data_IF_499974903100
#
_entry.id   IF_499974903100
#
_cell.length_a   1.000
_cell.length_b   1.000
_cell.length_c   1.000
_cell.angle_alpha   90.00
_cell.angle_beta   90.00
_cell.angle_gamma   90.00
#
_symmetry.space_group_name_H-M   'P 1'
#
loop_
_entity.id
_entity.type
_entity.pdbx_description
1 polymer ?
#
# COMPACT_ATOMS: atom_id res chain seq x y z
N UNK A 1 5.28 35.74 -8.54
CA UNK A 1 3.86 34.96 -7.31
C UNK A 1 4.08 33.86 -7.33
N UNK A 2 4.77 32.83 -6.79
CA UNK A 2 3.93 31.28 -6.42
C UNK A 2 3.02 31.42 -5.68
N UNK A 3 2.28 30.29 -6.16
CA UNK A 3 0.60 30.55 -5.53
C UNK A 3 1.21 29.67 -4.66
N UNK A 4 1.18 30.35 -3.53
CA UNK A 4 1.07 29.00 -2.41
C UNK A 4 -0.17 28.08 -2.90
N UNK A 5 0.14 26.58 -3.21
CA UNK A 5 -0.53 25.81 -3.33
C UNK A 5 -1.80 25.66 -1.92
N UNK A 6 -2.79 26.24 -1.97
CA UNK A 6 -3.71 26.10 -0.83
C UNK A 6 -4.37 24.58 -0.15
N UNK A 7 -3.36 24.72 0.78
CA UNK A 7 -3.36 23.20 1.72
C UNK A 7 -4.80 22.32 1.50
N UNK A 8 -4.49 21.34 1.25
CA UNK A 8 -6.13 20.13 0.79
C UNK A 8 -6.60 19.77 2.03
N UNK A 9 -7.49 20.07 2.98
CA UNK A 9 -7.84 19.46 4.16
C UNK A 9 -8.19 18.40 4.14
N UNK A 10 -8.42 17.57 2.80
CA UNK A 10 -9.07 16.02 3.13
C UNK A 10 -7.79 15.42 3.26
N UNK A 11 -6.77 15.36 2.63
CA UNK A 11 -5.75 14.99 2.26
C UNK A 11 -4.74 14.79 3.77
N UNK A 12 -5.09 16.61 4.44
CA UNK A 12 -4.72 16.62 5.70
C UNK A 12 -4.90 15.85 6.75
N UNK A 13 -6.60 15.11 6.53
CA UNK A 13 -7.33 14.70 7.38
C UNK A 13 -6.65 13.17 7.39
N UNK A 14 -6.22 12.25 6.13
CA UNK A 14 -6.16 11.31 6.04
C UNK A 14 -4.96 11.02 6.75
N UNK A 15 -3.68 11.71 6.66
CA UNK A 15 -2.30 11.96 6.90
C UNK A 15 -2.54 11.81 8.79
N UNK A 16 -2.70 12.85 8.68
CA UNK A 16 -2.81 12.83 10.69
C UNK A 16 -3.67 12.05 11.14
N UNK A 17 -4.75 11.37 10.57
CA UNK A 17 -4.91 10.00 10.98
C UNK A 17 -4.00 8.77 10.85
N UNK A 18 -3.43 8.79 10.16
CA UNK A 18 -2.48 8.15 9.47
C UNK A 18 -0.89 7.94 11.03
N UNK A 19 -0.69 8.75 10.68
CA UNK A 19 0.64 9.32 11.73
C UNK A 19 -0.09 9.37 13.22
N UNK A 20 -1.51 9.48 13.41
CA UNK A 20 -1.85 9.33 15.16
C UNK A 20 -1.89 8.08 15.42
N UNK A 21 -2.17 6.86 14.27
CA UNK A 21 -2.23 5.52 14.02
C UNK A 21 -0.58 5.22 14.49
N UNK A 22 0.09 5.29 13.72
CA UNK A 22 1.68 5.18 13.88
C UNK A 22 1.91 3.60 13.54
N UNK A 23 3.55 3.13 13.70
CA UNK A 23 3.85 2.25 13.21
C UNK A 23 2.91 0.96 13.78
N UNK A 24 3.11 1.10 15.37
CA UNK A 24 2.54 -0.06 16.32
C UNK A 24 1.28 -0.67 15.42
N UNK A 25 0.00 -0.41 14.91
CA UNK A 25 -1.23 -0.42 14.01
C UNK A 25 -1.38 -0.52 12.38
N UNK A 26 -0.44 0.15 11.90
CA UNK A 26 -0.32 0.08 10.63
C UNK A 26 -0.48 -1.24 10.48
N UNK A 27 0.53 -2.42 10.83
CA UNK A 27 0.78 -3.55 9.96
C UNK A 27 0.33 -4.87 10.92
N UNK A 28 -0.61 -4.32 12.47
CA UNK A 28 -1.17 -5.31 12.81
C UNK A 28 -2.88 -5.58 13.27
N UNK A 29 -3.33 -6.85 13.09
CA UNK A 29 -4.58 -6.92 12.86
C UNK A 29 -5.14 -6.39 14.53
N UNK A 30 -6.16 -5.49 14.14
CA UNK A 30 -6.67 -5.23 15.30
C UNK A 30 -8.75 -4.61 14.56
N UNK A 31 -9.37 -5.37 15.18
CA UNK A 31 -11.04 -5.57 14.23
C UNK A 31 -11.44 -3.81 14.17
N UNK A 32 -11.52 -3.43 16.22
CA UNK A 32 -11.68 -2.30 16.18
C UNK A 32 -11.40 -0.86 16.04
N UNK A 33 -9.88 -0.57 15.36
CA UNK A 33 -8.94 -0.05 14.52
C UNK A 33 -9.78 -0.35 13.07
N UNK A 34 -10.14 -1.34 12.27
CA UNK A 34 -10.39 -1.70 11.04
C UNK A 34 -10.94 -1.13 11.22
N UNK A 35 -12.38 -1.32 12.28
CA UNK A 35 -13.99 -0.86 11.92
C UNK A 35 -13.89 0.89 12.07
N UNK A 36 -13.03 1.57 12.87
CA UNK A 36 -12.85 2.88 13.05
C UNK A 36 -12.25 3.51 11.55
N UNK A 37 -11.45 2.90 10.91
CA UNK A 37 -11.01 2.89 9.45
C UNK A 37 -11.31 3.12 8.36
N UNK A 38 -13.07 2.16 8.43
CA UNK A 38 -14.11 2.13 7.87
C UNK A 38 -14.82 2.80 7.88
N UNK A 39 -14.86 3.69 9.23
CA UNK A 39 -16.27 4.19 10.04
C UNK A 39 -15.56 5.97 8.62
N UNK A 40 -14.72 6.15 8.72
CA UNK A 40 -13.95 7.39 8.91
C UNK A 40 -13.55 7.59 7.03
N UNK A 41 -13.07 6.59 6.38
CA UNK A 41 -12.47 6.80 5.25
C UNK A 41 -13.23 6.06 4.33
N UNK A 42 -14.23 4.98 4.30
CA UNK A 42 -14.93 4.70 3.16
C UNK A 42 -15.71 5.89 1.94
N UNK A 43 -15.50 6.60 2.58
CA UNK A 43 -16.19 7.54 1.14
C UNK A 43 -15.03 7.99 0.37
N UNK A 44 -14.20 8.34 1.20
CA UNK A 44 -12.88 8.83 0.27
C UNK A 44 -12.14 7.97 -0.20
N UNK A 45 -12.15 6.51 0.35
CA UNK A 45 -11.81 5.85 -0.67
C UNK A 45 -12.40 5.49 -1.84
N UNK A 46 -13.73 5.01 -1.48
CA UNK A 46 -14.15 5.27 -2.77
C UNK A 46 -14.50 6.18 -4.14
N UNK A 47 -14.40 7.43 -3.42
CA UNK A 47 -14.00 8.98 -4.25
C UNK A 47 -12.16 8.29 -4.72
N UNK A 48 -11.76 7.76 -3.98
CA UNK A 48 -10.34 7.92 -4.96
C UNK A 48 -10.48 6.65 -5.52
N UNK A 49 -11.12 5.73 -5.81
CA UNK A 49 -11.38 4.56 -6.68
C UNK A 49 -11.59 5.08 -7.79
N UNK A 50 -12.93 5.99 -7.86
CA UNK A 50 -13.20 6.36 -8.80
C UNK A 50 -12.75 7.36 -9.73
N UNK A 51 -11.23 7.83 -9.06
CA UNK A 51 -10.56 9.00 -9.84
C UNK A 51 -11.15 10.53 -9.55
N UNK A 52 -11.79 10.58 -8.47
CA UNK A 52 -12.21 11.92 -8.30
C UNK A 52 -11.19 12.93 -7.28
N UNK A 53 -9.85 11.73 -6.54
CA UNK A 53 -8.54 12.48 -6.26
C UNK A 53 -7.38 12.50 -7.29
N UNK A 54 -7.54 12.84 -8.66
CA UNK A 54 -6.37 13.10 -9.44
C UNK A 54 -5.92 14.23 -9.62
N UNK A 55 -6.58 15.33 -9.09
CA UNK A 55 -5.68 16.30 -8.14
C UNK A 55 -4.51 16.53 -7.30
N UNK A 56 -4.63 15.44 -6.27
CA UNK A 56 -3.92 15.27 -5.43
C UNK A 56 -2.27 14.75 -6.21
N UNK A 57 -2.24 14.61 -6.96
CA UNK A 57 -1.34 13.92 -7.58
C UNK A 57 -0.35 15.74 -8.00
N UNK A 58 -0.59 16.74 -7.78
CA UNK A 58 -0.10 17.75 -7.47
C UNK A 58 1.03 18.66 -6.39
N UNK A 59 1.40 17.77 -5.12
CA UNK A 59 1.72 17.78 -4.28
C UNK A 59 2.19 16.63 -3.76
N UNK A 60 3.19 16.02 -2.62
CA UNK A 60 3.66 15.13 -2.04
C UNK A 60 2.90 14.50 -1.22
N UNK A 61 2.28 15.24 -0.31
CA UNK A 61 1.27 15.24 1.01
C UNK A 61 -0.02 14.61 0.08
N UNK A 62 -0.13 15.33 -0.53
CA UNK A 62 -1.90 14.83 -1.04
C UNK A 62 -1.60 13.40 -1.74
N UNK A 63 -0.75 13.37 -2.44
CA UNK A 63 -0.36 11.78 -3.24
C UNK A 63 0.21 11.19 -2.30
N UNK A 64 0.70 10.99 -0.93
CA UNK A 64 0.85 10.19 -0.01
C UNK A 64 -0.86 9.89 0.62
N UNK A 65 -1.18 10.86 0.84
CA UNK A 65 -3.10 10.73 0.90
C UNK A 65 -3.55 9.76 0.51
N UNK A 66 -3.59 10.15 -0.86
CA UNK A 66 -4.26 9.40 -2.02
C UNK A 66 -3.56 7.54 -2.24
N UNK A 67 -2.09 7.35 -1.75
CA UNK A 67 -1.58 5.93 -1.94
C UNK A 67 -2.27 5.74 -0.67
N UNK A 68 -1.99 6.38 0.78
CA UNK A 68 -2.49 5.39 1.65
C UNK A 68 -4.53 5.50 1.66
N UNK A 69 -5.06 6.09 0.75
CA UNK A 69 -6.39 5.37 0.86
C UNK A 69 -6.67 3.89 -0.10
N UNK A 70 -5.65 4.24 -1.22
CA UNK A 70 -5.94 3.12 -2.55
C UNK A 70 -5.08 2.02 -1.79
N UNK A 71 -4.49 2.26 -1.02
CA UNK A 71 -3.25 0.75 -0.55
C UNK A 71 -3.21 0.14 0.32
N UNK A 72 -3.11 1.00 1.55
CA UNK A 72 -3.45 0.84 3.28
C UNK A 72 -4.56 0.87 3.54
N UNK A 73 -5.96 1.30 3.46
CA UNK A 73 -6.82 1.76 3.34
C UNK A 73 -7.77 0.39 3.27
N UNK A 74 -7.61 -0.18 2.36
CA UNK A 74 -8.20 -1.63 1.55
C UNK A 74 -7.67 -2.75 2.83
N UNK A 75 -6.83 -2.82 2.60
CA UNK A 75 -6.00 -4.07 3.54
C UNK A 75 -5.98 -4.20 4.79
N UNK A 76 -6.94 -2.85 5.78
CA UNK A 76 -7.83 -2.61 7.10
C UNK A 76 -9.14 -2.91 6.92
N UNK A 77 -9.31 -2.27 5.86
CA UNK A 77 -10.99 -2.39 5.51
C UNK A 77 -12.10 -3.46 5.54
N UNK A 78 -10.88 -4.05 4.26
CA UNK A 78 -11.69 -5.47 3.77
C UNK A 78 -10.81 -6.88 3.67
N UNK A 79 -9.82 -6.90 5.14
CA UNK A 79 -9.37 -8.19 5.48
C UNK A 79 -10.22 -9.86 5.03
N UNK A 80 -9.32 -10.05 4.41
CA UNK A 80 -9.64 -11.80 4.04
C UNK A 80 -10.90 -12.01 2.84
N UNK A 81 -10.58 -10.40 2.15
CA UNK A 81 -11.65 -10.29 0.95
C UNK A 81 -11.05 -9.67 -0.19
N UNK A 82 -11.64 -10.18 -1.43
CA UNK A 82 -10.40 -9.42 -2.84
C UNK A 82 -10.98 -8.15 -2.35
N UNK A 83 -11.69 -7.26 -2.23
CA UNK A 83 -11.65 -5.29 -2.15
C UNK A 83 -10.37 -5.06 -1.30
N UNK A 84 -9.61 -5.74 -0.15
CA UNK A 84 -8.57 -5.26 0.28
C UNK A 84 -7.11 -5.29 -1.20
N UNK A 85 -7.16 -5.73 -2.00
CA UNK A 85 -6.57 -5.68 -3.39
C UNK A 85 -7.15 -5.30 -4.17
N UNK A 86 -8.53 -4.83 -4.90
CA UNK A 86 -9.00 -4.20 -5.87
C UNK A 86 -8.84 -2.67 -6.31
N UNK A 87 -7.89 -2.12 -5.44
CA UNK A 87 -6.64 -1.25 -6.16
C UNK A 87 -5.76 -0.79 -6.17
N UNK A 88 -5.17 -1.85 -5.78
CA UNK A 88 -3.45 -2.49 -5.83
C UNK A 88 -2.99 -1.75 -7.72
N UNK A 89 -3.77 -2.03 -8.16
CA UNK A 89 -3.24 -1.46 -9.36
C UNK A 89 -3.35 -0.12 -9.92
N UNK A 90 -4.31 0.32 -9.01
CA UNK A 90 -4.63 2.19 -9.41
C UNK A 90 -3.36 2.80 -8.21
N UNK A 91 -2.95 1.85 -7.07
CA UNK A 91 -2.04 2.62 -6.33
C UNK A 91 -0.82 2.66 -7.16
N UNK A 92 -0.62 1.46 -7.59
CA UNK A 92 0.77 1.50 -8.13
C UNK A 92 1.21 2.58 -9.45
N UNK A 93 0.13 2.61 -10.08
CA UNK A 93 -0.02 3.33 -11.02
C UNK A 93 0.18 4.99 -10.54
N UNK A 94 0.03 5.54 -9.44
CA UNK A 94 -0.10 6.55 -8.60
C UNK A 94 1.35 6.83 -7.75
N UNK A 95 1.82 5.82 -7.24
CA UNK A 95 3.34 5.38 -6.84
C UNK A 95 4.50 5.31 -7.74
N UNK A 96 3.88 4.77 -8.85
CA UNK A 96 5.56 5.45 -10.03
C UNK A 96 5.09 6.81 -10.33
N UNK A 97 4.02 7.52 -10.56
CA UNK A 97 3.77 9.07 -11.12
C UNK A 97 4.73 9.69 -9.69
N UNK A 98 4.39 9.23 -8.83
CA UNK A 98 4.77 10.21 -7.60
C UNK A 98 5.98 10.17 -7.19
N UNK A 99 6.54 8.87 -7.18
CA UNK A 99 8.53 8.90 -7.91
C UNK A 99 8.93 9.62 -8.83
N UNK A 100 8.52 9.24 -10.10
CA UNK A 100 8.70 10.36 -11.39
C UNK A 100 8.99 12.00 -11.05
N UNK A 101 7.94 12.34 -9.49
CA UNK A 101 8.22 13.53 -9.58
C UNK A 101 8.44 13.82 -8.12
N UNK A 102 9.46 12.91 -7.88
CA UNK A 102 10.06 12.92 -7.06
C UNK A 102 9.62 13.21 -5.20
N UNK A 103 8.38 13.18 -5.22
CA UNK A 103 7.28 13.51 -4.02
C UNK A 103 7.87 12.41 -3.14
N UNK A 104 8.11 11.32 -2.92
CA UNK A 104 8.80 10.47 -1.91
C UNK A 104 9.76 11.06 -1.37
N UNK A 105 10.65 11.69 -2.05
CA UNK A 105 11.84 12.51 -0.87
C UNK A 105 11.29 13.94 -0.25
N UNK A 106 10.09 14.31 -0.88
CA UNK A 106 9.82 15.55 -0.05
C UNK A 106 8.72 15.44 1.01
N UNK A 107 8.49 13.87 1.77
CA UNK A 107 8.15 13.36 3.14
C UNK A 107 8.98 12.90 3.85
N UNK A 108 8.13 12.98 5.50
CA UNK A 108 9.68 12.08 6.00
C UNK A 108 10.00 10.52 5.57
N UNK A 109 11.04 10.44 6.29
CA UNK A 109 11.77 8.76 5.78
C UNK A 109 10.60 7.97 6.45
N UNK A 110 9.76 8.00 7.34
CA UNK A 110 8.27 7.13 8.09
C UNK A 110 7.75 7.18 7.08
N UNK A 111 7.45 8.09 6.60
CA UNK A 111 5.89 8.15 5.59
C UNK A 111 6.14 7.83 4.26
N UNK A 112 7.95 8.07 4.11
CA UNK A 112 8.71 7.46 2.36
C UNK A 112 7.68 5.94 2.09
N UNK A 113 8.04 5.36 2.89
CA UNK A 113 7.72 3.62 3.12
C UNK A 113 6.20 3.46 2.09
N UNK A 114 4.84 4.73 2.30
CA UNK A 114 4.00 4.41 1.80
C UNK A 114 3.73 4.56 0.30
N UNK A 115 4.74 5.21 -0.36
CA UNK A 115 5.27 5.70 -1.58
C UNK A 115 5.93 4.06 -2.29
N UNK A 116 6.59 3.14 -1.62
CA UNK A 116 7.06 2.01 -2.04
C UNK A 116 6.20 0.46 -1.64
N UNK A 117 5.55 0.50 -0.70
CA UNK A 117 4.16 -0.44 -0.49
C UNK A 117 3.66 -0.92 -1.55
N UNK A 118 3.34 0.30 -2.49
CA UNK A 118 2.28 -0.30 -4.14
C UNK A 118 3.05 -1.42 -4.50
N UNK A 119 4.70 -1.32 -4.47
CA UNK A 119 5.37 -1.76 -5.62
C UNK A 119 5.66 -3.19 -4.66
N UNK A 120 5.68 -3.47 -3.14
CA UNK A 120 5.59 -4.77 -2.66
C UNK A 120 4.82 -5.61 -2.57
N UNK A 121 3.43 -4.93 -3.07
CA UNK A 121 2.19 -5.41 -2.85
C UNK A 121 1.78 -5.71 -4.69
N UNK A 122 2.62 -5.70 -5.70
CA UNK A 122 2.51 -6.16 -6.82
C UNK A 122 2.75 -7.33 -7.39
N UNK A 123 2.10 -8.03 -7.82
CA UNK A 123 2.34 -9.28 -8.55
C UNK A 123 2.80 -9.01 -9.77
N UNK A 124 4.45 -8.33 -9.56
CA UNK A 124 4.92 -8.56 -11.07
C UNK A 124 6.22 -8.06 -10.19
N UNK A 125 7.21 -9.47 -10.75
CA UNK A 125 8.78 -9.52 -11.11
C UNK A 125 9.45 -8.15 -10.92
N UNK A 126 9.06 -6.88 -12.27
CA UNK A 126 9.81 -5.93 -12.10
C UNK A 126 9.82 -4.63 -10.78
N UNK A 127 8.46 -4.64 -10.62
CA UNK A 127 7.90 -4.16 -9.21
C UNK A 127 8.21 -4.39 -8.03
N UNK A 128 8.25 -5.85 -7.76
CA UNK A 128 9.52 -6.41 -6.53
C UNK A 128 11.05 -5.79 -6.51
N UNK A 129 11.39 -5.86 -7.58
CA UNK A 129 12.57 -5.53 -7.64
C UNK A 129 13.25 -4.24 -7.27
N UNK A 130 11.71 -3.41 -7.72
CA UNK A 130 11.87 -2.25 -7.19
C UNK A 130 11.76 -1.58 -5.97
N UNK A 131 10.52 -2.66 -4.99
CA UNK A 131 10.05 -2.03 -3.90
C UNK A 131 11.57 -2.40 -3.55
N UNK A 132 12.62 -3.96 -3.52
CA UNK A 132 13.47 -3.95 -2.57
C UNK A 132 14.38 -2.78 -2.61
N UNK A 133 14.24 -2.36 -4.38
CA UNK A 133 15.87 -1.36 -4.12
C UNK A 133 15.09 0.43 -3.06
N UNK A 134 13.70 0.23 -3.48
CA UNK A 134 13.38 1.53 -2.64
C UNK A 134 13.43 1.51 -1.18
N UNK A 135 13.45 0.34 -0.74
CA UNK A 135 12.65 0.37 0.75
C UNK A 135 14.49 -0.37 1.60
N UNK A 136 14.89 -0.95 0.82
CA UNK A 136 16.71 -0.91 1.38
C UNK A 136 17.43 0.28 1.72
N UNK A 137 16.76 1.23 0.80
CA UNK A 137 17.72 3.05 0.85
C UNK A 137 16.86 3.20 2.00
N UNK A 138 15.81 2.65 2.47
CA UNK A 138 15.15 3.56 3.84
C UNK A 138 16.67 3.29 4.84
N UNK A 139 17.30 1.93 4.88
CA UNK A 139 17.83 1.59 6.01
C UNK A 139 17.49 0.71 7.58
N UNK A 140 16.06 0.37 7.31
CA UNK A 140 15.53 0.02 8.43
C UNK A 140 15.93 -1.91 7.90
N UNK A 141 16.39 -2.65 8.67
CA UNK A 141 16.59 -4.11 8.09
C UNK A 141 15.05 -4.50 8.53
N UNK A 142 14.03 -4.37 8.91
CA UNK A 142 12.93 -5.19 9.19
C UNK A 142 11.90 -5.27 7.82
N UNK A 143 12.04 -3.67 7.60
CA UNK A 143 11.18 -3.40 6.49
C UNK A 143 11.89 -4.17 5.26
N UNK A 144 13.08 -4.33 4.98
CA UNK A 144 13.85 -4.93 3.74
C UNK A 144 13.54 -6.20 4.19
N UNK A 145 13.24 -6.71 4.87
CA UNK A 145 13.55 -8.61 5.43
C UNK A 145 11.93 -8.79 4.53
N UNK A 146 11.04 -7.79 4.79
CA UNK A 146 9.12 -7.96 4.20
C UNK A 146 9.77 -7.47 2.40
N UNK A 147 10.41 -6.46 2.21
CA UNK A 147 10.44 -6.75 0.48
C UNK A 147 11.07 -7.72 0.11
N UNK A 148 12.29 -8.38 0.92
CA UNK A 148 12.87 -9.49 0.12
C UNK A 148 11.73 -10.46 0.46
N UNK A 149 11.40 -10.81 1.21
CA UNK A 149 10.39 -12.13 1.29
C UNK A 149 8.85 -11.62 0.12
N UNK A 150 8.48 -10.74 0.04
CA UNK A 150 7.54 -10.32 -0.94
C UNK A 150 8.20 -10.52 -2.38
N UNK A 151 8.99 -10.42 -2.69
CA UNK A 151 9.98 -10.75 -3.85
C UNK A 151 10.58 -12.41 -3.84
N UNK A 152 10.84 -13.14 -3.13
CA UNK A 152 11.01 -14.33 -3.26
C UNK A 152 9.55 -15.08 -3.57
N UNK A 153 8.61 -14.62 -3.49
CA UNK A 153 7.39 -14.90 -3.13
C UNK A 153 7.22 -15.32 -5.05
N UNK A 154 6.99 -13.58 -5.14
CA UNK A 154 7.02 -13.39 -6.71
C UNK A 154 8.02 -14.39 -7.58
N UNK A 155 8.88 -14.22 -7.57
CA UNK A 155 10.00 -14.83 -8.05
C UNK A 155 10.03 -16.23 -8.59
N UNK A 156 9.12 -16.78 -6.98
CA UNK A 156 8.86 -18.65 -7.01
C UNK A 156 7.25 -18.64 -7.49
N UNK A 157 6.45 -18.23 -7.73
CA UNK A 157 5.21 -18.14 -8.18
C UNK A 157 4.51 -17.54 -9.11
N UNK A 158 5.21 -16.48 -9.26
CA UNK A 158 4.88 -15.32 -10.19
C UNK A 158 3.74 -14.55 -9.40
N UNK A 159 3.14 -14.93 -8.21
CA UNK A 159 2.04 -14.09 -7.73
C UNK A 159 2.24 -14.50 -6.17
N UNK A 160 0.96 -13.66 -5.44
CA UNK A 160 1.09 -14.09 -3.81
C UNK A 160 -0.05 -15.79 -3.43
N UNK A 161 0.55 -16.46 -3.05
CA UNK A 161 -0.11 -17.83 -3.02
C UNK A 161 -1.75 -17.82 -2.12
N UNK A 162 -1.29 -16.61 -0.71
CA UNK A 162 -2.25 -16.40 0.34
C UNK A 162 -3.64 -15.85 -0.18
N UNK A 163 -3.46 -14.87 -1.39
CA UNK A 163 -4.59 -14.39 -2.00
C UNK A 163 -5.08 -15.19 -2.94
N UNK A 164 -5.17 -16.40 -3.24
CA UNK A 164 -5.67 -17.77 -4.18
C UNK A 164 -7.19 -17.50 -3.57
N UNK A 165 -7.44 -17.95 -3.04
CA UNK A 165 -8.71 -18.30 -2.21
C UNK A 165 -9.77 -16.94 -2.08
N UNK A 166 -9.31 -15.29 -2.22
CA UNK A 166 -10.36 -14.79 -2.12
C UNK A 166 -10.39 -14.11 -3.32
N UNK A 167 -9.38 -14.15 -3.91
CA UNK A 167 -9.23 -14.20 -5.85
C UNK A 167 -10.32 -14.71 -6.50
N UNK A 168 -10.53 -16.09 -5.96
CA UNK A 168 -11.25 -17.24 -6.91
C UNK A 168 -10.22 -17.78 -7.83
N UNK A 169 -8.61 -17.78 -7.40
CA UNK A 169 -7.93 -18.40 -8.18
C UNK A 169 -7.65 -19.77 -7.51
N UNK A 170 -7.57 -20.99 -8.32
CA UNK A 170 -6.59 -22.02 -8.27
C UNK A 170 -5.77 -22.20 -7.62
N UNK A 171 -5.50 -22.96 -6.51
CA UNK A 171 -3.96 -23.28 -6.01
C UNK A 171 -3.47 -24.25 -6.36
N UNK A 172 -2.15 -24.34 -7.10
CA UNK A 172 -1.27 -24.95 -7.73
C UNK A 172 -0.48 -26.33 -6.32
N UNK A 173 -0.52 -27.28 -6.63
CA UNK A 173 0.24 -28.01 -5.29
C UNK A 173 1.03 -27.17 -4.41
N UNK A 174 2.22 -26.84 -5.46
CA UNK A 174 3.33 -26.50 -4.69
C UNK A 174 2.98 -25.07 -4.03
N UNK A 175 2.29 -24.32 -4.57
CA UNK A 175 1.45 -23.15 -3.59
C UNK A 175 0.91 -24.01 -2.38
N UNK A 176 -0.02 -24.62 -2.63
CA UNK A 176 -0.68 -25.21 -1.12
C UNK A 176 0.66 -25.53 -0.30
N UNK A 177 1.30 -26.59 -0.50
CA UNK A 177 3.06 -27.03 -0.11
C UNK A 177 3.41 -25.60 1.06
N UNK A 178 3.49 -24.54 0.29
CA UNK A 178 4.14 -23.36 0.66
C UNK A 178 3.09 -22.86 2.07
N UNK A 179 2.02 -22.96 1.55
CA UNK A 179 0.76 -22.33 2.34
C UNK A 179 0.45 -23.40 3.79
N UNK A 180 0.66 -23.87 3.60
CA UNK A 180 0.63 -25.26 4.68
C UNK A 180 1.91 -25.47 6.03
N UNK A 181 3.09 -24.84 5.12
CA UNK A 181 3.99 -24.69 5.67
C UNK A 181 4.50 -23.44 6.43
N UNK A 182 3.29 -22.91 6.73
CA UNK A 182 3.80 -21.43 7.52
C UNK A 182 3.37 -20.18 6.66
N UNK A 183 3.70 -20.31 5.23
CA UNK A 183 3.68 -19.20 4.22
C UNK A 183 4.05 -18.14 4.33
N UNK A 184 2.93 -17.22 3.76
CA UNK A 184 2.85 -15.65 3.88
C UNK A 184 1.84 -15.57 3.96
N UNK A 185 1.52 -14.39 5.01
CA UNK A 185 -0.05 -14.38 5.39
C UNK A 185 -0.59 -12.90 4.90
N UNK A 186 0.33 -12.33 4.56
CA UNK A 186 -0.28 -11.08 4.27
C UNK A 186 0.02 -9.84 5.16
#
# INVERSE_FOLDING_TARGET
MTAKTERNKQADVVLAFWELVGAARWFTHNDAFDANVRQHFSEQHLAAARGEYAQWMARAEDALALLILLDQFPRNAFRGRAHAYATDGLALRHAKQALASGFDQQVSAQLRLFFYLPFEHAEDAEDQARAVQLITALGDAETTRWALEHQRIIERFGRLPHRNAVLGRETAAEEQQFLDDGGFAG
#
